data_IF_877118667617
#
_entry.id   IF_877118667617
#
_cell.length_a   1.000
_cell.length_b   1.000
_cell.length_c   1.000
_cell.angle_alpha   90.00
_cell.angle_beta   90.00
_cell.angle_gamma   90.00
#
_symmetry.space_group_name_H-M   'P 1'
#
loop_
_entity.id
_entity.type
_entity.pdbx_description
1 polymer ?
#
# COMPACT_ATOMS: atom_id res chain seq x y z
N UNK A 1 -42.80 20.38 5.76
CA UNK A 1 -42.31 19.52 4.97
C UNK A 1 -41.53 18.01 5.88
N UNK A 2 -41.93 16.90 6.15
CA UNK A 2 -40.79 16.13 7.04
C UNK A 2 -39.86 15.56 5.79
N UNK A 3 -38.43 15.66 6.08
CA UNK A 3 -37.81 15.45 5.65
C UNK A 3 -37.97 13.88 4.85
N UNK A 4 -37.79 13.56 3.37
CA UNK A 4 -36.97 12.36 2.82
C UNK A 4 -36.47 11.71 3.64
N UNK A 5 -36.59 10.57 4.25
CA UNK A 5 -35.54 9.65 4.84
C UNK A 5 -34.01 9.43 3.35
N UNK A 6 -33.00 9.71 3.97
CA UNK A 6 -31.58 9.27 2.97
C UNK A 6 -31.50 7.78 2.62
N UNK A 7 -31.43 7.47 1.75
CA UNK A 7 -30.98 6.15 0.53
C UNK A 7 -29.42 5.98 1.40
N UNK A 8 -28.85 5.32 1.31
CA UNK A 8 -27.61 4.42 1.75
C UNK A 8 -27.35 3.43 0.71
N UNK A 9 -26.40 3.51 -0.05
CA UNK A 9 -25.96 2.60 -0.90
C UNK A 9 -24.44 2.32 -0.48
N UNK A 10 -23.61 1.01 -0.43
CA UNK A 10 -22.47 0.66 -0.48
C UNK A 10 -21.84 1.01 -1.78
N UNK A 11 -21.03 1.61 -2.45
CA UNK A 11 -20.68 2.04 -3.76
C UNK A 11 -19.20 1.50 -3.96
N UNK A 12 -18.56 1.71 -2.69
CA UNK A 12 -17.42 0.78 -2.67
C UNK A 12 -16.52 0.10 -1.24
N UNK A 13 -16.40 -1.09 -1.40
CA UNK A 13 -15.33 -1.71 0.25
C UNK A 13 -14.22 -2.09 -0.73
N UNK A 14 -13.06 -1.60 0.10
CA UNK A 14 -11.41 -2.03 -0.57
C UNK A 14 -11.24 -3.41 0.11
N UNK A 15 -11.08 -3.97 -0.40
CA UNK A 15 -10.47 -5.74 0.03
C UNK A 15 -9.03 -5.83 0.78
N UNK A 16 -9.06 -5.91 1.33
CA UNK A 16 -7.23 -6.49 2.51
C UNK A 16 -6.28 -7.13 1.17
N UNK A 17 -5.74 -6.07 1.51
CA UNK A 17 -3.74 -6.88 0.53
C UNK A 17 -3.66 -7.75 1.83
N UNK A 18 -2.93 -9.30 1.25
CA UNK A 18 -3.35 -9.36 0.10
C UNK A 18 -4.93 -9.58 -0.67
N UNK A 19 -5.31 -9.35 -1.43
CA UNK A 19 -6.73 -9.63 -1.87
C UNK A 19 -6.75 -10.98 -1.94
N UNK A 20 -8.09 -11.61 -2.49
CA UNK A 20 -8.67 -12.84 -2.75
C UNK A 20 -9.01 -13.93 -1.66
N UNK A 21 -8.79 -15.18 -1.93
CA UNK A 21 -8.78 -16.02 -1.11
C UNK A 21 -8.02 -16.32 -0.15
N UNK A 22 -8.11 -16.26 1.15
CA UNK A 22 -7.14 -16.23 2.20
C UNK A 22 -7.07 -17.82 1.92
N UNK A 23 -7.10 -18.60 1.81
CA UNK A 23 -6.23 -19.73 1.59
C UNK A 23 -4.80 -19.42 0.48
N UNK A 24 -5.17 -18.63 -0.15
CA UNK A 24 -3.80 -18.12 -1.25
C UNK A 24 -3.30 -16.70 -0.55
N UNK A 25 -3.26 -16.38 0.66
CA UNK A 25 -3.00 -15.08 0.98
C UNK A 25 -1.36 -15.05 1.26
N UNK A 26 -1.22 -16.13 2.08
CA UNK A 26 0.63 -15.96 2.73
C UNK A 26 1.01 -16.72 1.38
N UNK A 27 0.64 -17.52 0.12
CA UNK A 27 1.23 -17.35 -1.04
C UNK A 27 1.71 -15.98 -1.87
N UNK A 28 0.50 -15.09 -1.52
CA UNK A 28 1.00 -13.65 -2.35
C UNK A 28 1.57 -12.89 -1.49
N UNK A 29 1.48 -13.13 0.01
CA UNK A 29 2.32 -11.78 1.07
C UNK A 29 3.86 -12.62 0.56
N UNK A 30 4.47 -14.11 0.41
CA UNK A 30 5.64 -14.45 0.46
C UNK A 30 6.17 -13.72 -1.32
N UNK A 31 5.48 -14.09 -2.46
CA UNK A 31 5.47 -13.68 -3.26
C UNK A 31 5.88 -12.18 -3.54
N UNK A 32 5.44 -10.97 -3.10
CA UNK A 32 5.64 -9.59 -2.36
C UNK A 32 6.91 -9.24 -1.95
N UNK A 33 7.03 -10.45 -1.01
CA UNK A 33 8.44 -10.44 -0.32
C UNK A 33 9.97 -10.90 -0.90
N UNK A 34 9.20 -11.96 -1.76
CA UNK A 34 10.78 -12.54 -3.03
C UNK A 34 10.67 -10.73 -4.16
N UNK A 35 9.95 -10.47 -4.47
CA UNK A 35 9.52 -9.11 -5.23
C UNK A 35 10.72 -8.04 -4.27
N UNK A 36 10.16 -7.72 -3.19
CA UNK A 36 10.69 -6.61 -2.28
C UNK A 36 12.36 -7.13 -2.02
N UNK A 37 12.93 -8.53 -1.59
CA UNK A 37 14.26 -9.07 -1.60
C UNK A 37 14.99 -8.83 -3.02
N UNK A 38 14.32 -9.14 -4.30
CA UNK A 38 15.04 -8.62 -5.47
C UNK A 38 15.23 -7.54 -5.97
N UNK A 39 14.32 -6.56 -5.37
CA UNK A 39 14.73 -5.10 -5.71
C UNK A 39 15.54 -4.69 -4.42
N UNK A 40 15.83 -4.82 -3.65
CA UNK A 40 16.97 -4.17 -2.52
C UNK A 40 15.62 -3.36 -1.21
N UNK A 41 14.59 -3.89 -1.04
CA UNK A 41 13.54 -2.73 -0.19
C UNK A 41 13.89 -3.59 1.16
N UNK A 42 14.04 -2.91 2.58
CA UNK A 42 13.84 -3.09 3.16
C UNK A 42 12.06 -3.84 4.14
N UNK A 43 12.05 -4.88 4.14
CA UNK A 43 10.83 -5.66 4.37
C UNK A 43 9.64 -4.71 6.05
N UNK A 44 9.15 -4.18 5.85
CA UNK A 44 8.41 -3.65 6.86
C UNK A 44 7.01 -4.59 7.16
N UNK A 45 7.08 -4.43 8.46
CA UNK A 45 5.32 -4.96 9.40
C UNK A 45 4.42 -4.90 8.61
N UNK A 46 3.09 -5.83 8.98
CA UNK A 46 1.88 -5.69 8.07
C UNK A 46 1.18 -4.08 8.54
N UNK A 47 0.30 -3.40 8.05
CA UNK A 47 -0.41 -2.26 8.56
C UNK A 47 -1.49 -2.23 8.22
N UNK A 48 -2.57 -1.57 8.84
CA UNK A 48 -3.89 -1.22 9.53
C UNK A 48 -4.77 -0.91 8.23
N UNK A 49 -3.83 0.45 7.73
CA UNK A 49 -4.57 1.56 6.47
C UNK A 49 -5.20 0.36 5.08
N UNK A 50 -5.71 1.14 4.39
CA UNK A 50 -5.90 0.60 3.35
C UNK A 50 -5.21 1.40 1.81
N UNK A 51 -4.82 0.43 1.23
CA UNK A 51 -4.32 0.83 -0.29
C UNK A 51 -4.78 0.53 -1.51
N UNK A 52 -4.91 0.84 -2.72
CA UNK A 52 -5.24 0.21 -3.81
C UNK A 52 -4.24 -0.54 -4.32
N UNK A 53 -3.36 -0.91 -3.65
CA UNK A 53 -1.98 -2.32 -3.77
C UNK A 53 -3.05 -3.26 -3.59
N UNK A 54 -4.02 -3.15 -2.57
CA UNK A 54 -5.12 -4.34 -2.78
C UNK A 54 -5.78 -4.91 -4.46
N UNK A 55 -6.19 -3.60 -5.09
CA UNK A 55 -7.04 -3.46 -6.03
C UNK A 55 -6.09 -4.51 -7.40
N UNK A 56 -4.67 -3.87 -7.39
CA UNK A 56 -3.63 -5.15 -7.91
C UNK A 56 -3.54 -6.27 -7.87
N UNK A 57 -3.46 -6.49 -6.35
CA UNK A 57 -3.56 -7.93 -5.59
C UNK A 57 -5.04 -8.79 -6.22
N UNK A 58 -5.92 -8.42 -6.12
CA UNK A 58 -6.82 -8.72 -6.76
C UNK A 58 -7.52 -8.61 -8.11
N UNK A 59 -6.72 -8.00 -9.02
CA UNK A 59 -6.44 -7.77 -10.41
C UNK A 59 -5.76 -8.83 -10.85
N UNK A 60 -4.74 -10.02 -9.93
CA UNK A 60 -3.81 -11.28 -10.00
C UNK A 60 -2.53 -10.80 -10.04
N UNK A 61 -2.08 -9.10 -9.81
CA UNK A 61 -0.73 -8.97 -9.55
C UNK A 61 0.09 -9.30 -8.43
N UNK A 62 1.35 -9.63 -8.11
CA UNK A 62 2.08 -9.16 -7.03
C UNK A 62 2.75 -7.80 -6.60
N UNK A 63 1.82 -7.05 -5.62
CA UNK A 63 1.85 -6.25 -5.40
C UNK A 63 2.25 -5.61 -3.65
N UNK A 64 2.66 -5.06 -3.16
CA UNK A 64 3.39 -4.18 -2.26
C UNK A 64 3.03 -2.65 -2.32
N UNK A 65 3.14 -2.42 -1.04
CA UNK A 65 3.32 -0.44 -0.36
C UNK A 65 4.64 -0.54 -0.46
N UNK A 66 5.10 0.89 -0.61
CA UNK A 66 6.33 1.29 -0.64
C UNK A 66 6.60 3.00 -1.04
N UNK A 67 6.70 3.74 0.25
CA UNK A 67 7.05 4.96 -0.02
C UNK A 67 7.53 5.96 1.31
N UNK A 68 7.69 6.81 1.04
CA UNK A 68 8.49 7.80 2.10
C UNK A 68 7.24 8.59 3.04
N UNK A 69 7.75 8.73 4.06
CA UNK A 69 6.77 8.65 5.52
C UNK A 69 6.31 8.38 6.14
N UNK A 70 5.40 8.75 7.93
CA UNK A 70 5.04 7.75 8.18
C UNK A 70 3.59 8.00 8.25
N UNK A 71 2.81 7.32 8.08
CA UNK A 71 1.55 7.08 8.39
C UNK A 71 0.68 7.76 9.71
N UNK A 72 1.38 8.04 10.73
CA UNK A 72 0.76 9.17 12.07
C UNK A 72 0.95 10.11 11.51
N UNK A 73 1.60 11.05 10.54
CA UNK A 73 1.84 12.22 9.94
C UNK A 73 0.44 12.18 8.44
N UNK A 74 0.03 11.09 8.23
CA UNK A 74 -1.17 11.88 7.33
C UNK A 74 -2.48 11.84 7.76
N UNK A 75 -3.00 12.89 7.18
CA UNK A 75 -4.31 13.24 7.33
C UNK A 75 -4.38 14.69 9.00
N UNK A 76 -2.70 14.93 9.20
CA UNK A 76 -2.79 15.67 10.24
C UNK A 76 -2.93 17.29 9.29
N UNK A 77 -2.51 18.53 10.63
CA UNK A 77 -2.72 19.62 10.44
C UNK A 77 -1.01 19.36 10.23
N UNK A 78 -0.40 20.45 9.91
CA UNK A 78 1.28 20.65 8.86
C UNK A 78 1.76 19.15 8.72
N UNK A 79 1.42 18.67 8.13
CA UNK A 79 1.42 17.15 7.16
C UNK A 79 2.97 17.18 6.92
N UNK A 80 3.75 16.42 7.50
CA UNK A 80 5.43 16.46 6.74
C UNK A 80 5.92 14.96 6.72
N UNK A 81 7.19 15.17 5.91
CA UNK A 81 8.25 14.25 5.42
C UNK A 81 8.99 14.54 5.63
N UNK A 82 10.19 13.98 5.71
CA UNK A 82 11.90 14.49 6.45
C UNK A 82 12.32 14.42 5.44
N UNK A 83 13.34 15.24 4.79
CA UNK A 83 14.17 15.06 3.86
C UNK A 83 14.99 13.81 3.64
N UNK A 84 15.60 12.95 4.76
CA UNK A 84 16.15 11.86 4.86
C UNK A 84 15.31 10.96 4.14
N UNK A 85 13.75 10.93 4.46
CA UNK A 85 12.82 9.52 4.04
C UNK A 85 12.79 10.28 2.63
N UNK A 86 12.76 11.24 1.85
CA UNK A 86 12.21 11.65 0.74
C UNK A 86 13.79 11.35 -0.38
N UNK A 87 14.84 11.59 0.91
CA UNK A 87 16.27 11.10 -0.15
C UNK A 87 16.35 9.95 -0.08
N UNK A 88 16.05 8.50 1.05
CA UNK A 88 16.27 7.17 1.13
C UNK A 88 15.16 6.66 -0.03
N UNK A 89 14.21 6.96 -0.36
CA UNK A 89 13.31 6.47 -1.50
C UNK A 89 13.71 7.19 -2.55
N UNK A 90 13.43 8.75 -3.05
CA UNK A 90 14.39 8.82 -4.21
C UNK A 90 15.58 8.01 -4.82
N UNK A 91 16.55 7.74 -3.90
CA UNK A 91 17.79 7.00 -4.23
C UNK A 91 17.38 5.50 -4.34
N UNK A 92 16.45 4.71 -3.77
CA UNK A 92 15.84 3.58 -3.89
C UNK A 92 15.08 3.07 -5.50
N UNK A 93 14.63 4.22 -5.70
CA UNK A 93 13.62 3.83 -6.78
C UNK A 93 14.61 4.20 -8.24
N UNK A 94 15.62 5.12 -7.92
CA UNK A 94 17.09 6.01 -8.58
C UNK A 94 17.59 4.40 -9.17
N UNK A 95 17.65 3.63 -8.16
CA UNK A 95 18.47 2.18 -8.10
C UNK A 95 17.92 1.20 -8.92
N UNK A 96 16.50 1.31 -8.35
CA UNK A 96 15.85 0.23 -9.33
C UNK A 96 16.05 0.32 -10.80
N UNK A 97 15.44 1.37 -11.26
CA UNK A 97 15.85 1.76 -12.66
C UNK A 97 16.55 2.19 -13.43
N UNK A 98 17.36 2.65 -12.69
CA UNK A 98 19.42 3.18 -13.36
C UNK A 98 19.83 2.54 -13.22
N UNK A 99 19.79 1.80 -11.96
CA UNK A 99 21.12 0.76 -11.26
C UNK A 99 20.98 -0.59 -12.10
N UNK A 100 22.22 -0.69 -12.95
CA UNK A 100 22.34 -1.80 -13.65
C UNK A 100 22.99 -3.31 -12.56
#
# INVERSE_FOLDING_TARGET
ADPHAAHFEETFRGPSLPSGDIARAEERRLAARDVADALDLPIGNAVDFWTEASLFSAGGYTALVYGPGDIAQAHTADEFVTLAQLQRYAESVHRIINGS
#
